data_IF_931788423092
#
_entry.id   IF_931788423092
#
_cell.length_a   1.000
_cell.length_b   1.000
_cell.length_c   1.000
_cell.angle_alpha   90.00
_cell.angle_beta   90.00
_cell.angle_gamma   90.00
#
_symmetry.space_group_name_H-M   'P 1'
#
loop_
_entity.id
_entity.type
_entity.pdbx_description
1 polymer ?
#
# COMPACT_ATOMS: atom_id res chain seq x y z
N UNK A 1 -63.81 -44.32 0.09
CA UNK A 1 -63.29 -45.05 0.21
C UNK A 1 -61.86 -44.18 -0.12
N UNK A 2 -61.59 -44.08 0.72
CA UNK A 2 -60.06 -42.75 0.88
C UNK A 2 -58.51 -43.77 0.35
N UNK A 3 -58.21 -43.35 -0.82
CA UNK A 3 -56.79 -43.36 -1.24
C UNK A 3 -56.13 -42.09 -1.37
N UNK A 4 -55.36 -41.97 -0.12
CA UNK A 4 -54.13 -40.75 0.12
C UNK A 4 -53.08 -41.38 -0.77
N UNK A 5 -52.63 -40.83 -1.81
CA UNK A 5 -51.29 -40.70 -2.33
C UNK A 5 -50.98 -39.36 -2.68
N UNK A 6 -49.74 -38.91 -1.26
CA UNK A 6 -48.78 -38.12 -1.38
C UNK A 6 -48.10 -38.02 -2.38
N UNK A 7 -47.89 -36.90 -3.90
CA UNK A 7 -47.03 -37.17 -4.47
C UNK A 7 -45.60 -36.44 -3.56
N UNK A 8 -44.55 -37.46 -3.47
CA UNK A 8 -43.47 -37.16 -3.10
C UNK A 8 -42.73 -35.91 -2.92
N UNK A 9 -42.40 -36.02 -1.73
CA UNK A 9 -42.13 -33.93 -1.15
C UNK A 9 -40.44 -34.01 -1.87
N UNK A 10 -40.65 -33.63 -3.03
CA UNK A 10 -39.39 -33.06 -3.24
C UNK A 10 -38.60 -31.76 -2.29
N UNK A 11 -37.85 -32.54 -1.46
CA UNK A 11 -36.95 -32.03 -0.78
C UNK A 11 -35.99 -31.30 -1.54
N UNK A 12 -36.53 -30.29 -1.92
CA UNK A 12 -35.18 -29.24 -2.32
C UNK A 12 -34.64 -28.83 -1.17
N UNK A 13 -33.59 -29.26 -0.85
CA UNK A 13 -32.36 -29.45 -0.22
C UNK A 13 -31.78 -27.76 -1.21
N UNK A 14 -32.37 -26.86 -1.06
CA UNK A 14 -31.66 -25.46 -0.98
C UNK A 14 -30.68 -26.10 0.19
N UNK A 15 -29.34 -26.59 -0.14
CA UNK A 15 -28.11 -26.10 0.75
C UNK A 15 -28.29 -24.67 0.34
N UNK A 16 -28.53 -23.89 1.43
CA UNK A 16 -28.57 -22.71 1.69
C UNK A 16 -26.58 -22.70 1.75
N UNK A 17 -25.93 -23.13 0.86
CA UNK A 17 -23.97 -22.82 0.90
C UNK A 17 -24.32 -21.18 0.65
N UNK A 18 -24.57 -20.28 1.57
CA UNK A 18 -23.75 -19.18 1.35
C UNK A 18 -22.64 -19.77 1.60
N UNK A 19 -22.25 -19.34 0.63
CA UNK A 19 -20.58 -19.04 0.49
C UNK A 19 -20.14 -17.83 0.96
N UNK A 20 -20.25 -17.19 2.31
CA UNK A 20 -19.62 -16.04 3.04
C UNK A 20 -18.47 -16.22 2.12
N UNK A 21 -18.30 -15.34 1.03
CA UNK A 21 -16.76 -14.92 0.28
C UNK A 21 -16.56 -14.27 1.42
N UNK A 22 -15.49 -14.47 1.92
CA UNK A 22 -14.69 -13.46 3.07
C UNK A 22 -13.82 -12.94 2.25
N UNK A 23 -14.16 -11.11 2.60
CA UNK A 23 -13.05 -10.28 1.48
C UNK A 23 -12.04 -10.75 1.78
N UNK A 24 -11.24 -10.68 0.34
CA UNK A 24 -9.58 -10.78 0.60
C UNK A 24 -9.02 -10.05 1.16
N UNK A 25 -8.05 -10.48 2.19
CA UNK A 25 -7.58 -9.54 2.97
C UNK A 25 -6.41 -8.63 2.27
N UNK A 26 -6.46 -7.43 3.06
CA UNK A 26 -5.96 -5.84 2.98
C UNK A 26 -4.61 -6.17 2.13
N UNK A 27 -3.86 -5.89 1.45
CA UNK A 27 -2.60 -5.56 0.87
C UNK A 27 -2.03 -4.39 1.47
N UNK A 28 -0.70 -4.13 1.96
CA UNK A 28 -0.39 -2.89 2.07
C UNK A 28 0.45 -2.44 1.11
N UNK A 29 0.42 -0.80 0.85
CA UNK A 29 1.02 -0.26 -0.46
C UNK A 29 2.44 -1.01 -0.24
N UNK A 30 2.97 -0.85 -1.20
CA UNK A 30 4.82 -1.07 -1.74
C UNK A 30 5.23 0.27 -2.27
N UNK A 31 6.27 0.36 -1.31
CA UNK A 31 7.32 2.28 -1.59
C UNK A 31 8.71 1.24 -2.36
N UNK A 32 8.83 2.43 -3.53
CA UNK A 32 10.01 2.29 -4.48
C UNK A 32 10.31 3.47 -4.26
N UNK A 33 12.02 3.70 -4.07
CA UNK A 33 13.02 4.63 -4.55
C UNK A 33 13.43 4.51 -5.72
N UNK A 34 13.17 5.82 -6.63
CA UNK A 34 13.39 5.77 -8.39
C UNK A 34 14.77 5.98 -8.19
N UNK A 35 15.06 6.96 -7.59
CA UNK A 35 16.48 8.17 -7.67
C UNK A 35 16.65 9.19 -6.63
N UNK A 36 17.98 9.25 -5.86
CA UNK A 36 18.29 10.23 -4.88
C UNK A 36 19.68 10.91 -5.96
N UNK A 37 19.50 11.88 -6.23
CA UNK A 37 20.27 12.32 -6.85
C UNK A 37 20.62 14.01 -6.15
N UNK A 38 22.39 14.19 -6.04
CA UNK A 38 23.30 13.40 -6.70
C UNK A 38 23.48 12.49 -4.95
N UNK A 39 24.11 11.58 -5.36
CA UNK A 39 24.27 10.32 -4.44
C UNK A 39 25.22 10.86 -3.61
N UNK A 40 26.22 11.57 -3.51
CA UNK A 40 26.90 12.38 -2.41
C UNK A 40 27.18 13.88 -2.62
N UNK A 41 26.01 14.43 -1.65
CA UNK A 41 25.72 16.33 -1.74
C UNK A 41 27.06 16.77 -0.93
N UNK A 42 27.90 18.14 -1.81
CA UNK A 42 28.61 18.81 -0.87
C UNK A 42 27.59 19.45 -0.01
N UNK A 43 27.87 20.08 1.87
CA UNK A 43 26.78 21.08 2.21
C UNK A 43 26.37 21.76 1.39
N UNK A 44 25.31 22.12 1.41
CA UNK A 44 24.26 23.37 1.19
C UNK A 44 23.51 22.58 -0.64
N UNK A 45 24.24 21.40 -1.02
CA UNK A 45 23.83 21.29 -2.36
C UNK A 45 22.25 20.36 -2.45
N UNK A 46 21.67 20.50 -3.35
CA UNK A 46 20.28 20.34 -3.37
C UNK A 46 20.19 18.84 -3.69
N UNK A 47 19.61 18.07 -2.98
CA UNK A 47 19.49 16.61 -3.38
C UNK A 47 18.08 17.05 -3.58
N UNK A 48 17.45 16.23 -4.57
CA UNK A 48 16.63 15.28 -5.25
C UNK A 48 16.31 14.16 -4.79
N UNK A 49 14.56 14.13 -4.99
CA UNK A 49 13.95 12.46 -4.37
C UNK A 49 13.02 12.33 -5.38
N UNK A 50 13.14 11.03 -5.80
CA UNK A 50 12.08 10.74 -6.93
C UNK A 50 11.50 9.52 -5.94
N UNK A 51 10.45 8.99 -6.21
CA UNK A 51 9.76 7.39 -5.85
C UNK A 51 8.27 7.59 -6.26
N UNK A 52 7.99 6.81 -6.03
CA UNK A 52 6.66 6.35 -6.60
C UNK A 52 6.26 4.93 -5.17
N UNK A 53 4.64 4.75 -5.63
CA UNK A 53 3.79 3.51 -4.71
C UNK A 53 3.16 2.65 -5.18
N UNK A 54 3.39 1.65 -5.43
CA UNK A 54 1.98 0.55 -6.14
C UNK A 54 0.67 0.06 -4.25
N UNK A 55 -0.41 -0.11 -5.33
CA UNK A 55 -1.22 -0.65 -4.40
C UNK A 55 -2.41 -1.75 -4.76
N UNK A 56 -2.21 -3.41 -4.82
CA UNK A 56 -2.27 -3.96 -5.95
C UNK A 56 -3.83 -4.08 -5.62
N UNK A 57 -4.63 -3.76 -4.38
CA UNK A 57 -5.98 -3.86 -4.33
C UNK A 57 -6.08 -2.30 -3.58
N UNK A 58 -6.01 -1.33 -3.66
CA UNK A 58 -5.90 0.03 -3.63
C UNK A 58 -5.86 1.23 -4.15
N UNK A 59 -5.05 2.51 -3.56
CA UNK A 59 -4.66 3.74 -4.05
C UNK A 59 -3.82 3.90 -3.31
N UNK A 60 -2.73 4.36 -3.37
CA UNK A 60 -1.66 5.07 -2.83
C UNK A 60 -2.45 6.42 -2.52
N UNK A 61 -2.61 7.22 -1.51
CA UNK A 61 -2.66 8.02 -1.24
C UNK A 61 -1.71 9.35 -0.50
N UNK A 62 -0.58 8.72 0.03
CA UNK A 62 0.44 9.15 1.02
C UNK A 62 1.62 9.02 1.06
N UNK A 63 2.35 9.72 0.87
CA UNK A 63 3.50 9.28 1.00
C UNK A 63 4.65 9.80 2.11
N UNK A 64 5.92 9.50 2.35
CA UNK A 64 6.56 9.96 3.87
C UNK A 64 8.40 9.10 3.07
N UNK A 65 9.02 10.08 3.75
CA UNK A 65 10.73 9.80 3.27
C UNK A 65 11.45 10.82 4.71
N UNK A 66 12.27 9.94 5.03
CA UNK A 66 12.59 10.03 6.80
C UNK A 66 14.13 9.76 6.11
N UNK A 67 15.11 10.45 6.65
CA UNK A 67 16.17 10.19 6.82
C UNK A 67 16.81 9.37 8.33
N UNK A 68 17.99 8.37 8.63
CA UNK A 68 18.14 8.33 10.12
C UNK A 68 18.61 9.95 10.69
N UNK A 69 18.88 10.63 9.97
CA UNK A 69 19.79 12.12 10.47
C UNK A 69 18.71 13.52 10.55
N UNK A 70 18.13 13.21 9.77
CA UNK A 70 17.38 14.57 9.61
C UNK A 70 15.89 14.38 10.38
N UNK A 71 15.55 12.77 10.16
CA UNK A 71 14.12 12.97 10.50
C UNK A 71 13.18 12.77 9.07
N UNK A 72 11.80 13.41 9.49
CA UNK A 72 10.94 13.82 8.29
C UNK A 72 11.21 14.59 7.23
N UNK A 73 11.51 14.06 6.07
CA UNK A 73 12.27 14.89 4.68
C UNK A 73 10.85 15.54 4.17
N UNK A 74 9.64 15.01 3.53
CA UNK A 74 8.70 15.16 2.75
C UNK A 74 7.60 13.69 3.20
N UNK A 75 6.20 14.72 2.30
CA UNK A 75 5.33 14.11 2.45
C UNK A 75 4.93 13.67 1.07
N UNK A 76 5.89 13.73 0.04
CA UNK A 76 5.18 13.63 -1.54
C UNK A 76 6.15 12.98 -2.04
N UNK A 77 5.43 12.45 -3.05
CA UNK A 77 6.71 11.14 -3.68
C UNK A 77 7.53 11.65 -4.67
N UNK A 78 7.67 12.88 -4.97
CA UNK A 78 9.07 13.81 -5.71
C UNK A 78 9.46 14.90 -5.39
N UNK A 79 10.31 15.61 -4.66
CA UNK A 79 10.79 16.96 -4.04
C UNK A 79 12.42 16.91 -4.17
N UNK A 80 12.51 17.98 -3.72
CA UNK A 80 14.02 18.35 -3.77
C UNK A 80 14.05 19.18 -2.38
N UNK A 81 15.66 18.81 -1.58
CA UNK A 81 15.63 19.51 -0.65
C UNK A 81 17.01 20.29 -0.29
N UNK A 82 17.46 21.62 -0.40
CA UNK A 82 18.77 21.70 -0.45
C UNK A 82 19.81 21.68 0.54
N UNK A 83 19.48 21.43 1.30
CA UNK A 83 20.52 21.00 2.18
C UNK A 83 20.38 19.34 3.15
N UNK A 84 21.00 18.40 3.69
CA UNK A 84 20.52 17.51 4.32
C UNK A 84 22.23 17.98 5.25
N UNK A 85 21.89 17.34 6.45
CA UNK A 85 22.59 17.37 7.36
C UNK A 85 24.24 16.44 6.95
N UNK A 86 25.14 17.11 7.18
CA UNK A 86 26.74 16.01 6.99
C UNK A 86 26.52 14.93 7.28
N UNK A 87 26.91 13.97 6.74
CA UNK A 87 27.15 12.64 7.68
C UNK A 87 26.28 11.36 6.28
N UNK A 88 26.31 10.34 6.84
CA UNK A 88 25.95 9.13 5.83
C UNK A 88 24.43 8.96 6.36
N UNK A 89 23.29 9.44 5.35
CA UNK A 89 22.09 8.80 6.02
C UNK A 89 21.50 7.55 4.84
N UNK A 90 20.37 6.90 5.99
CA UNK A 90 19.81 5.73 5.30
C UNK A 90 19.03 6.61 5.14
N UNK A 91 17.84 6.64 3.85
CA UNK A 91 16.86 7.15 3.22
C UNK A 91 15.37 5.56 3.44
N UNK A 92 14.71 6.22 3.94
CA UNK A 92 13.41 5.59 3.78
C UNK A 92 12.57 6.12 3.54
N UNK A 93 11.36 5.36 2.40
CA UNK A 93 10.43 5.87 1.61
C UNK A 93 9.13 4.93 2.40
N UNK A 94 8.13 5.63 2.37
CA UNK A 94 6.99 4.89 3.27
C UNK A 94 5.74 5.18 2.01
N UNK A 95 4.84 4.21 1.62
CA UNK A 95 3.50 4.66 0.95
C UNK A 95 2.41 4.21 1.45
N UNK A 96 0.98 5.15 1.70
CA UNK A 96 -0.06 5.26 2.56
C UNK A 96 -1.42 4.99 2.11
N UNK A 97 -2.34 4.61 2.30
CA UNK A 97 -3.55 4.58 1.39
C UNK A 97 -4.71 5.79 2.21
#
# INVERSE_FOLDING_TARGET
MKRLIFPILVILMMTAGCTCVTPAANQPPTAYIDSISPAEASPGETVAFKGHGTDPDGTVVAYRWRSSIDGDLSAMATFDIPSLSAGEHIIISQSSR
#
